data_IF_567998632081
#
_entry.id   IF_567998632081
#
_cell.length_a   1.000
_cell.length_b   1.000
_cell.length_c   1.000
_cell.angle_alpha   90.00
_cell.angle_beta   90.00
_cell.angle_gamma   90.00
#
_symmetry.space_group_name_H-M   'P 1'
#
loop_
_entity.id
_entity.type
_entity.pdbx_description
1 polymer ?
#
# COMPACT_ATOMS: atom_id res chain seq x y z
N UNK A 1 -5.05 -1.32 -15.87
CA UNK A 1 -4.41 -1.54 -14.71
C UNK A 1 -5.52 -1.94 -13.05
N UNK A 2 -5.72 -2.37 -12.21
CA UNK A 2 -6.50 -2.33 -11.09
C UNK A 2 -6.69 -1.76 -10.55
N UNK A 3 -5.60 -0.42 -10.54
CA UNK A 3 -5.55 0.53 -9.40
C UNK A 3 -7.22 1.08 -9.78
N UNK A 4 -7.92 2.09 -8.24
CA UNK A 4 -8.48 2.44 -7.81
C UNK A 4 -8.12 3.31 -7.00
N UNK A 5 -8.98 4.38 -6.89
CA UNK A 5 -8.83 5.43 -5.80
C UNK A 5 -9.39 4.73 -4.73
N UNK A 6 -10.85 3.68 -4.22
CA UNK A 6 -11.26 3.26 -3.09
C UNK A 6 -10.64 3.49 -1.71
N UNK A 7 -9.34 2.96 -1.49
CA UNK A 7 -8.47 2.82 -0.36
C UNK A 7 -7.68 4.29 -0.04
N UNK A 8 -7.96 5.26 -0.58
CA UNK A 8 -7.20 6.68 -0.69
C UNK A 8 -7.96 7.59 0.57
N UNK A 9 -9.18 7.05 0.68
CA UNK A 9 -10.08 7.94 1.72
C UNK A 9 -8.88 8.17 3.10
N UNK A 10 -8.34 7.52 4.12
CA UNK A 10 -7.76 7.47 5.20
C UNK A 10 -6.20 8.55 4.70
N UNK A 11 -6.17 8.97 3.61
CA UNK A 11 -5.13 10.30 3.41
C UNK A 11 -5.78 11.65 3.64
N UNK A 12 -5.54 11.78 4.96
CA UNK A 12 -6.26 13.63 5.36
C UNK A 12 -5.66 14.72 5.26
N UNK A 13 -5.55 15.81 4.80
CA UNK A 13 -5.02 17.09 5.13
C UNK A 13 -5.58 17.33 6.13
N UNK A 14 -4.85 17.86 7.13
CA UNK A 14 -4.57 18.13 8.73
C UNK A 14 -5.36 19.54 8.71
N UNK A 15 -4.84 19.99 7.60
CA UNK A 15 -5.22 21.89 7.55
C UNK A 15 -3.78 22.56 8.04
N UNK A 16 -2.79 21.59 8.94
CA UNK A 16 -1.77 22.26 9.57
C UNK A 16 -0.88 22.82 8.04
N UNK A 17 -0.26 23.57 8.46
CA UNK A 17 0.52 24.57 7.32
C UNK A 17 1.98 24.80 8.10
N UNK A 18 3.19 24.14 7.81
CA UNK A 18 4.43 24.41 8.31
C UNK A 18 5.55 25.68 7.07
N UNK A 19 6.29 25.83 7.71
CA UNK A 19 7.34 26.68 7.19
C UNK A 19 8.42 26.24 7.18
N UNK A 20 8.91 26.23 5.84
CA UNK A 20 10.69 25.55 5.52
C UNK A 20 11.80 26.58 6.47
N UNK A 21 13.07 26.27 6.16
CA UNK A 21 14.16 27.24 6.86
C UNK A 21 13.94 27.57 5.55
N UNK A 22 13.63 27.90 4.17
CA UNK A 22 13.58 28.39 2.99
C UNK A 22 12.20 29.32 2.52
N UNK A 23 11.32 29.18 3.79
CA UNK A 23 10.44 30.12 3.46
C UNK A 23 9.16 29.65 2.75
N UNK A 24 8.98 28.12 2.40
CA UNK A 24 8.27 27.50 1.81
C UNK A 24 7.17 27.17 2.77
N UNK A 25 6.38 27.38 2.04
CA UNK A 25 4.51 25.92 2.82
C UNK A 25 5.05 25.06 2.46
N UNK A 26 4.43 24.12 3.79
CA UNK A 26 4.36 22.32 3.46
C UNK A 26 2.90 22.14 4.49
N UNK A 27 2.31 21.46 3.63
CA UNK A 27 1.26 20.65 3.83
C UNK A 27 1.40 19.58 4.85
N UNK A 28 0.81 19.33 5.58
CA UNK A 28 0.86 17.88 6.89
C UNK A 28 -0.12 17.36 6.42
N UNK A 29 0.18 16.13 6.05
CA UNK A 29 -0.97 15.36 5.66
C UNK A 29 -0.66 13.71 6.64
N UNK A 30 -2.30 13.78 7.02
CA UNK A 30 -2.29 12.49 8.17
C UNK A 30 -3.03 11.04 7.54
N UNK A 31 -2.39 9.96 7.64
CA UNK A 31 -2.56 8.61 7.28
C UNK A 31 -3.85 7.99 8.73
N UNK A 32 -5.03 8.42 8.47
CA UNK A 32 -5.83 8.05 9.66
C UNK A 32 -6.71 6.89 9.20
N UNK A 33 -6.21 5.29 9.64
CA UNK A 33 -6.54 4.39 9.47
C UNK A 33 -8.04 4.19 10.16
N UNK A 34 -8.54 3.71 9.60
CA UNK A 34 -9.98 3.32 10.52
C UNK A 34 -10.46 1.90 10.36
N UNK A 35 -11.32 1.58 11.42
CA UNK A 35 -11.54 0.05 11.53
C UNK A 35 -12.83 -0.47 10.50
N UNK A 36 -12.88 -0.31 8.83
CA UNK A 36 -13.49 -0.20 8.19
C UNK A 36 -13.23 -1.37 7.06
N UNK A 37 -13.98 -2.39 7.16
CA UNK A 37 -13.72 -3.73 6.50
C UNK A 37 -13.56 -3.36 4.62
N UNK A 38 -14.49 -2.63 4.54
CA UNK A 38 -14.40 -2.48 2.88
C UNK A 38 -13.34 -1.58 2.86
N UNK A 39 -12.78 -1.05 2.98
CA UNK A 39 -11.58 0.09 3.09
C UNK A 39 -10.23 -0.72 2.74
N UNK A 40 -10.26 -1.40 4.29
CA UNK A 40 -9.54 -2.51 4.32
C UNK A 40 -9.24 -3.39 3.46
N UNK A 41 -10.30 -4.32 3.24
CA UNK A 41 -10.00 -5.05 1.70
C UNK A 41 -9.88 -4.43 0.60
N UNK A 42 -9.99 -3.28 0.13
CA UNK A 42 -9.17 -2.16 -0.44
C UNK A 42 -7.84 -1.97 -0.54
N UNK A 43 -7.12 -1.79 -0.19
CA UNK A 43 -6.03 -1.16 0.67
C UNK A 43 -5.14 -3.01 0.48
N UNK A 44 -5.91 -4.31 1.29
CA UNK A 44 -5.05 -5.30 0.92
C UNK A 44 -5.15 -5.98 -0.40
N UNK A 45 -5.97 -5.36 -0.91
CA UNK A 45 -6.14 -6.09 -2.84
C UNK A 45 -5.29 -4.60 -3.39
N UNK A 46 -5.33 -3.51 -3.46
CA UNK A 46 -4.39 -2.53 -3.95
C UNK A 46 -2.99 -3.45 -3.22
N UNK A 47 -2.17 -3.40 -2.49
CA UNK A 47 -1.14 -3.40 -1.45
C UNK A 47 -0.73 -4.68 -2.38
N UNK A 48 -1.43 -6.17 -2.47
CA UNK A 48 -0.91 -7.30 -2.67
C UNK A 48 -0.67 -7.09 -4.59
N UNK A 49 -1.82 -6.44 -4.76
CA UNK A 49 -1.13 -6.19 -6.38
C UNK A 49 -0.11 -5.32 -6.78
N UNK A 50 0.52 -4.89 -5.98
CA UNK A 50 2.21 -4.45 -6.03
C UNK A 50 2.94 -5.37 -5.86
N UNK A 51 2.72 -6.95 -5.34
CA UNK A 51 3.79 -8.08 -5.76
C UNK A 51 3.45 -9.16 -6.21
N UNK A 52 1.74 -9.19 -6.71
CA UNK A 52 1.51 -10.14 -7.72
C UNK A 52 0.00 -9.93 -7.40
N UNK A 53 -0.61 -9.61 -9.33
CA UNK A 53 -1.57 -9.60 -10.04
C UNK A 53 -2.65 -10.58 -9.01
N UNK A 54 -4.19 -10.31 -8.99
CA UNK A 54 -4.97 -11.31 -8.22
C UNK A 54 -5.29 -12.22 -9.44
N UNK A 55 -5.51 -11.66 -11.12
CA UNK A 55 -4.95 -12.44 -12.10
C UNK A 55 -4.44 -13.34 -12.02
N UNK A 56 -3.14 -13.30 -11.88
CA UNK A 56 -1.66 -13.89 -12.08
C UNK A 56 -1.77 -14.91 -11.10
N UNK A 57 -2.13 -14.83 -9.80
CA UNK A 57 -1.81 -15.77 -8.49
C UNK A 57 -1.68 -17.30 -8.82
N UNK A 58 -3.03 -17.71 -9.57
CA UNK A 58 -3.41 -19.08 -9.83
C UNK A 58 -2.20 -19.36 -10.88
N UNK A 59 -1.77 -18.73 -11.88
CA UNK A 59 -0.82 -19.45 -12.49
C UNK A 59 0.66 -19.15 -11.77
N UNK A 60 0.99 -18.38 -11.21
CA UNK A 60 2.38 -18.14 -10.06
C UNK A 60 2.37 -19.39 -9.39
N UNK A 61 1.27 -19.65 -8.83
CA UNK A 61 1.15 -20.59 -7.57
C UNK A 61 1.13 -22.12 -8.14
N UNK A 62 1.11 -22.69 -9.46
CA UNK A 62 1.15 -24.00 -10.00
C UNK A 62 2.57 -24.52 -9.57
N UNK A 63 2.03 -25.84 -9.02
CA UNK A 63 3.62 -27.01 -8.98
C UNK A 63 3.50 -26.28 -7.58
N UNK A 64 3.33 -25.31 -6.68
CA UNK A 64 3.42 -25.45 -5.05
C UNK A 64 2.54 -26.34 -4.29
N UNK A 65 1.29 -26.58 -4.78
CA UNK A 65 0.38 -27.29 -4.20
C UNK A 65 -0.17 -26.22 -2.86
N UNK A 66 -0.23 -25.34 -2.65
CA UNK A 66 -0.84 -24.53 -1.73
C UNK A 66 -1.95 -23.48 -1.95
N UNK A 67 -2.82 -23.09 -1.32
CA UNK A 67 -3.68 -22.20 -1.64
C UNK A 67 -3.18 -20.42 -1.86
N UNK A 68 -4.32 -19.86 -2.39
CA UNK A 68 -3.48 -18.12 -3.22
C UNK A 68 -2.65 -17.85 -1.56
N UNK A 69 -3.43 -17.66 -0.11
CA UNK A 69 -3.14 -17.34 0.87
C UNK A 69 -1.59 -17.46 1.16
N UNK A 70 -1.42 -19.16 0.91
CA UNK A 70 0.33 -19.83 1.29
C UNK A 70 1.12 -19.53 0.59
N UNK A 71 0.53 -19.19 -0.71
CA UNK A 71 1.12 -18.94 -1.67
C UNK A 71 1.97 -17.40 -1.43
N UNK A 72 0.86 -16.17 -1.01
CA UNK A 72 1.08 -14.93 -1.37
C UNK A 72 2.06 -14.79 -0.07
N UNK A 73 1.83 -15.29 1.46
CA UNK A 73 2.34 -15.31 2.62
C UNK A 73 3.96 -16.05 2.62
N UNK A 74 3.84 -17.05 1.85
CA UNK A 74 5.41 -17.80 1.87
C UNK A 74 6.38 -17.48 1.21
N UNK A 75 5.54 -16.96 -0.18
CA UNK A 75 6.77 -16.83 -1.30
C UNK A 75 6.58 -16.02 -1.95
N UNK A 76 5.23 -14.54 -2.17
CA UNK A 76 5.53 -13.54 -3.01
C UNK A 76 5.66 -12.32 -2.15
N UNK A 77 5.11 -12.25 -0.67
CA UNK A 77 5.09 -11.38 0.81
C UNK A 77 6.92 -11.40 1.26
N UNK A 78 7.20 -10.18 1.31
CA UNK A 78 8.77 -10.80 2.43
C UNK A 78 8.00 -11.18 3.76
N UNK A 79 9.44 -11.69 4.30
CA UNK A 79 8.71 -12.41 5.57
C UNK A 79 8.51 -11.64 6.61
N UNK A 80 7.24 -11.49 7.46
CA UNK A 80 6.81 -10.92 8.65
C UNK A 80 7.69 -10.58 9.48
N UNK A 81 8.49 -11.74 9.70
CA UNK A 81 9.43 -11.92 10.91
C UNK A 81 10.78 -11.48 10.48
N UNK A 82 11.16 -12.12 9.52
CA UNK A 82 12.96 -12.86 9.24
C UNK A 82 13.30 -11.09 8.44
N UNK A 83 13.99 -10.57 9.08
CA UNK A 83 14.93 -9.63 8.15
C UNK A 83 15.82 -10.13 6.42
N UNK A 84 15.57 -9.49 5.89
CA UNK A 84 14.71 -8.23 5.48
C UNK A 84 13.60 -8.02 5.38
N UNK A 85 12.31 -8.97 5.42
CA UNK A 85 11.60 -8.86 5.12
C UNK A 85 10.21 -7.67 5.83
N UNK A 86 10.55 -7.45 7.17
CA UNK A 86 9.85 -6.57 7.92
C UNK A 86 10.45 -4.75 7.53
N UNK A 87 11.37 -4.83 7.27
CA UNK A 87 12.25 -3.35 6.56
C UNK A 87 11.34 -3.46 5.02
N UNK A 88 11.44 -4.21 4.61
CA UNK A 88 11.01 -3.99 2.73
C UNK A 88 9.39 -3.49 2.96
N UNK A 89 8.64 -4.80 4.09
CA UNK A 89 7.39 -4.59 3.99
C UNK A 89 7.14 -3.07 4.80
N UNK A 90 7.73 -1.98 5.67
CA UNK A 90 7.32 -0.50 5.84
C UNK A 90 7.33 -0.02 4.61
N UNK A 91 8.88 -0.20 4.16
CA UNK A 91 9.24 0.86 2.96
C UNK A 91 8.21 0.85 1.69
N UNK A 92 7.96 -0.42 1.22
CA UNK A 92 6.93 -0.78 -0.15
C UNK A 92 5.42 -0.26 0.38
N UNK A 93 5.59 -0.34 2.01
CA UNK A 93 3.93 0.52 2.13
C UNK A 93 3.84 2.22 2.04
N UNK A 94 5.51 2.35 2.67
CA UNK A 94 5.64 4.32 2.07
C UNK A 94 5.83 4.52 1.06
N UNK A 95 6.31 3.65 -0.10
CA UNK A 95 6.53 4.04 -1.18
C UNK A 95 5.46 4.05 -1.97
N UNK A 96 4.20 3.09 -1.88
CA UNK A 96 2.51 2.70 -2.25
C UNK A 96 1.97 4.46 -1.75
N UNK A 97 2.44 4.44 -0.68
CA UNK A 97 1.41 5.94 -0.15
C UNK A 97 1.91 7.35 -0.06
N UNK A 98 3.02 6.80 -0.85
CA UNK A 98 3.58 8.62 -1.61
C UNK A 98 3.14 8.41 -3.33
N UNK A 99 2.87 7.43 -3.62
CA UNK A 99 2.56 7.21 -5.00
C UNK A 99 0.58 7.55 -5.43
N UNK A 100 0.39 7.28 -4.30
CA UNK A 100 -1.25 7.21 -4.13
C UNK A 100 -1.56 8.48 -3.89
N UNK A 101 -1.06 8.94 -3.14
CA UNK A 101 -0.97 10.65 -2.97
C UNK A 101 -0.69 11.47 -4.35
N UNK A 102 0.78 11.13 -4.60
CA UNK A 102 0.49 12.31 -5.79
C UNK A 102 -0.11 11.91 -7.52
N UNK A 103 -0.89 10.07 -7.66
CA UNK A 103 -1.52 9.85 -8.52
C UNK A 103 -3.18 10.07 -8.36
N UNK A 104 -3.59 10.17 -7.16
CA UNK A 104 -4.70 10.38 -6.47
C UNK A 104 -5.48 11.55 -6.05
N UNK A 105 -4.56 12.03 -5.56
CA UNK A 105 -5.11 13.02 -4.81
C UNK A 105 -4.44 14.69 -5.62
N UNK A 106 -3.12 14.73 -6.05
CA UNK A 106 -2.42 15.38 -6.74
C UNK A 106 -3.09 15.20 -8.45
N UNK A 107 -2.91 14.13 -8.66
CA UNK A 107 -3.74 13.90 -10.03
C UNK A 107 -2.40 14.07 -11.27
N UNK A 108 -1.19 13.34 -10.35
CA UNK A 108 0.24 13.19 -11.59
C UNK A 108 0.33 11.94 -12.15
#
# INVERSE_FOLDING_TARGET
MPWTSEHTKWLVDTGERLKTADGKEVEVWEFRHENDEAVLSAWAKHFRNHYCFDSEIDYWRRGYKCSRGEYLNTIKFPDPKDAPGPSIRAGDFGEVLVADFLEYLLGY
#
